data_IF_269265367779
#
_entry.id   IF_269265367779
#
_cell.length_a   1.000
_cell.length_b   1.000
_cell.length_c   1.000
_cell.angle_alpha   90.00
_cell.angle_beta   90.00
_cell.angle_gamma   90.00
#
_symmetry.space_group_name_H-M   'P 1'
#
loop_
_entity.id
_entity.type
_entity.pdbx_description
1 polymer ?
#
# COMPACT_ATOMS: atom_id res chain seq x y z
N UNK A 1 2.98 35.56 -4.08
CA UNK A 1 5.11 35.68 -4.00
C UNK A 1 5.09 35.20 -5.55
N UNK A 2 6.07 36.06 -6.02
CA UNK A 2 6.54 35.65 -7.30
C UNK A 2 8.20 35.85 -7.11
N UNK A 3 8.71 34.57 -8.15
CA UNK A 3 10.31 34.36 -7.93
C UNK A 3 10.58 34.54 -8.89
N UNK A 4 11.63 35.13 -9.20
CA UNK A 4 12.90 34.73 -10.36
C UNK A 4 13.81 33.95 -10.03
N UNK A 5 14.44 32.60 -10.73
CA UNK A 5 15.26 31.44 -10.39
C UNK A 5 15.96 31.06 -11.56
N UNK A 6 17.66 31.41 -11.68
CA UNK A 6 17.87 31.13 -12.98
C UNK A 6 19.02 29.59 -12.33
N UNK A 7 18.32 28.66 -11.61
CA UNK A 7 18.88 27.49 -11.85
C UNK A 7 18.24 26.09 -11.51
N UNK A 8 18.15 25.16 -11.32
CA UNK A 8 17.79 24.20 -10.64
C UNK A 8 17.63 23.87 -9.60
N UNK A 9 18.87 24.27 -8.94
CA UNK A 9 18.76 24.17 -7.61
C UNK A 9 18.36 26.21 -6.94
N UNK A 10 18.00 26.99 -7.53
CA UNK A 10 17.04 27.94 -6.87
C UNK A 10 15.49 27.24 -7.55
N UNK A 11 15.22 26.93 -8.19
CA UNK A 11 14.43 25.48 -8.11
C UNK A 11 13.20 25.19 -7.43
N UNK A 12 14.70 24.38 -6.67
CA UNK A 12 14.89 23.39 -5.40
C UNK A 12 14.67 24.49 -4.20
N UNK A 13 15.44 25.85 -4.14
CA UNK A 13 15.14 26.39 -2.78
C UNK A 13 14.22 27.02 -2.85
N UNK A 14 13.14 27.41 -3.51
CA UNK A 14 11.58 27.53 -3.92
C UNK A 14 11.42 26.33 -3.10
N UNK A 15 11.01 25.53 -3.79
CA UNK A 15 10.55 24.16 -3.09
C UNK A 15 10.65 23.95 -1.51
N UNK A 16 11.85 24.31 -1.38
CA UNK A 16 11.99 24.17 0.49
C UNK A 16 11.71 25.07 1.14
N UNK A 17 11.42 26.42 0.96
CA UNK A 17 10.67 27.16 1.46
C UNK A 17 9.42 27.34 1.64
N UNK A 18 8.67 26.82 0.78
CA UNK A 18 7.12 26.24 0.40
C UNK A 18 6.62 25.21 1.59
N UNK A 19 7.83 24.17 1.60
CA UNK A 19 7.84 22.77 2.34
C UNK A 19 7.63 23.29 3.72
N UNK A 20 8.57 23.93 4.16
CA UNK A 20 8.51 24.43 5.68
C UNK A 20 6.73 24.96 5.89
N UNK A 21 6.26 25.85 5.16
CA UNK A 21 4.63 25.59 5.70
C UNK A 21 3.49 24.51 5.33
N UNK A 22 4.15 23.60 4.88
CA UNK A 22 3.15 22.73 4.76
C UNK A 22 2.72 21.70 5.91
N UNK A 23 1.76 21.51 5.78
CA UNK A 23 1.16 20.61 6.78
C UNK A 23 -0.31 19.29 6.29
N UNK A 24 -0.41 18.57 7.20
CA UNK A 24 -0.96 17.08 6.27
C UNK A 24 -2.09 18.30 6.01
N UNK A 25 -3.36 17.23 4.58
CA UNK A 25 -4.13 18.09 4.33
C UNK A 25 -4.38 19.01 3.22
N UNK A 26 -2.88 19.19 2.61
CA UNK A 26 -2.40 20.26 1.98
C UNK A 26 -2.20 19.65 0.26
N UNK A 27 -2.53 20.82 -0.66
CA UNK A 27 -2.21 20.44 -1.99
C UNK A 27 -1.88 21.64 -2.61
N UNK A 28 -0.74 21.11 -3.46
CA UNK A 28 0.04 21.91 -3.93
C UNK A 28 -0.30 21.13 -5.65
N UNK A 29 -0.79 22.68 -6.34
CA UNK A 29 -1.35 22.54 -7.42
C UNK A 29 -0.60 23.23 -8.63
N UNK A 30 0.52 22.02 -9.67
CA UNK A 30 1.48 22.86 -10.39
C UNK A 30 0.92 23.20 -11.76
N UNK A 31 1.34 24.12 -12.55
CA UNK A 31 1.21 24.72 -13.91
C UNK A 31 2.08 25.40 -14.55
N UNK A 32 2.17 24.93 -15.34
CA UNK A 32 3.46 25.42 -16.26
C UNK A 32 3.55 24.92 -17.82
N UNK A 33 4.42 25.25 -18.68
CA UNK A 33 4.90 24.41 -19.92
C UNK A 33 5.72 23.27 -19.47
N UNK A 34 6.08 22.55 -21.15
CA UNK A 34 6.89 21.32 -20.61
C UNK A 34 8.11 22.15 -20.21
N UNK A 35 9.25 21.39 -19.46
CA UNK A 35 11.02 22.26 -19.46
C UNK A 35 10.70 23.12 -18.30
N UNK A 36 9.72 23.96 -17.86
CA UNK A 36 9.25 25.04 -16.94
C UNK A 36 9.66 24.10 -15.64
N UNK A 37 10.04 23.29 -15.14
CA UNK A 37 11.10 23.20 -13.77
C UNK A 37 10.04 22.13 -13.39
N UNK A 38 8.57 21.88 -13.31
CA UNK A 38 7.76 21.71 -12.21
C UNK A 38 8.07 20.00 -11.31
N UNK A 39 8.46 18.96 -12.39
CA UNK A 39 9.11 17.59 -11.18
C UNK A 39 10.26 18.22 -10.67
N UNK A 40 11.39 19.04 -11.38
CA UNK A 40 12.23 19.85 -10.04
C UNK A 40 12.20 20.72 -9.05
N UNK A 41 10.73 21.41 -9.30
CA UNK A 41 10.24 21.61 -7.81
C UNK A 41 9.36 21.04 -7.06
N UNK A 42 8.88 19.73 -7.64
CA UNK A 42 8.32 18.50 -6.93
C UNK A 42 9.36 18.26 -6.01
N UNK A 43 10.60 17.31 -6.82
CA UNK A 43 11.94 17.31 -6.01
C UNK A 43 12.54 17.87 -5.08
N UNK A 44 12.20 18.98 -5.48
CA UNK A 44 12.66 20.18 -4.17
C UNK A 44 12.19 19.90 -2.93
N UNK A 45 10.81 20.18 -3.23
CA UNK A 45 9.65 19.78 -1.52
C UNK A 45 9.94 18.42 -1.26
N UNK A 46 9.69 17.23 -1.97
CA UNK A 46 10.22 16.16 -1.00
C UNK A 46 10.85 15.77 -0.53
N UNK A 47 12.28 16.42 -1.28
CA UNK A 47 13.88 16.82 -0.42
C UNK A 47 13.53 17.23 1.04
N UNK A 48 12.85 18.35 0.80
CA UNK A 48 12.90 19.17 2.02
C UNK A 48 11.98 18.64 3.00
N UNK A 49 10.81 17.96 3.06
CA UNK A 49 10.20 17.06 3.57
C UNK A 49 10.67 15.81 4.34
N UNK A 50 11.82 15.69 4.10
CA UNK A 50 12.60 14.82 4.47
C UNK A 50 12.56 13.14 3.22
N UNK A 51 11.57 12.83 2.13
CA UNK A 51 11.92 12.08 1.41
C UNK A 51 12.89 11.37 1.05
N UNK A 52 13.12 9.98 1.35
CA UNK A 52 14.86 9.72 0.72
C UNK A 52 14.78 9.37 -0.42
N UNK A 53 13.24 8.79 -0.74
CA UNK A 53 13.48 8.21 -2.46
C UNK A 53 13.41 8.94 -3.08
N UNK A 54 14.01 8.64 -4.00
CA UNK A 54 13.99 9.71 -5.91
C UNK A 54 12.94 9.87 -5.86
N UNK A 55 12.21 11.39 -6.01
CA UNK A 55 11.11 11.70 -7.13
C UNK A 55 11.55 11.64 -8.55
N UNK A 56 11.29 10.55 -9.26
CA UNK A 56 11.12 10.87 -10.84
C UNK A 56 9.36 11.38 -11.40
N UNK A 57 9.76 12.26 -12.50
CA UNK A 57 8.56 12.58 -13.40
C UNK A 57 7.78 10.69 -13.37
N UNK A 58 6.57 10.87 -13.25
CA UNK A 58 6.12 9.09 -13.52
C UNK A 58 5.96 9.32 -15.15
N UNK A 59 6.86 8.47 -15.54
CA UNK A 59 6.77 8.29 -16.91
C UNK A 59 5.72 6.94 -17.56
N UNK A 60 4.86 6.54 -16.47
CA UNK A 60 4.35 5.54 -17.52
C UNK A 60 2.88 5.14 -16.27
N UNK A 61 2.83 6.00 -15.12
CA UNK A 61 1.66 6.14 -13.73
C UNK A 61 0.96 7.30 -13.51
N UNK A 62 0.15 7.68 -13.54
CA UNK A 62 -0.07 9.05 -13.36
C UNK A 62 -0.19 9.09 -11.35
N UNK A 63 0.24 8.54 -10.49
CA UNK A 63 0.18 8.46 -9.03
C UNK A 63 1.56 8.06 -8.91
N UNK A 64 2.46 8.73 -7.81
CA UNK A 64 3.26 7.85 -6.89
C UNK A 64 3.39 8.07 -5.69
N UNK A 65 3.08 7.49 -4.43
CA UNK A 65 2.53 7.87 -3.30
C UNK A 65 4.14 7.34 -2.06
N UNK A 66 4.38 8.06 -1.22
CA UNK A 66 5.56 8.00 -0.73
C UNK A 66 5.36 8.21 1.10
N UNK A 67 5.35 7.42 1.94
CA UNK A 67 5.20 7.32 3.09
C UNK A 67 6.48 8.39 4.21
N UNK A 68 6.27 9.25 4.78
CA UNK A 68 7.33 10.03 5.57
C UNK A 68 6.71 10.26 6.77
N UNK A 69 7.51 11.23 7.21
CA UNK A 69 7.27 11.65 9.04
C UNK A 69 7.36 12.91 9.09
N UNK A 70 6.33 14.20 9.36
CA UNK A 70 5.99 15.62 9.66
C UNK A 70 5.85 15.63 10.97
N UNK A 71 7.51 16.19 11.99
CA UNK A 71 6.85 16.62 13.46
C UNK A 71 6.12 15.68 14.28
N UNK A 72 6.76 14.39 14.07
CA UNK A 72 6.26 13.17 14.65
C UNK A 72 4.98 12.47 13.96
N UNK A 73 4.58 13.46 12.87
CA UNK A 73 2.78 12.70 12.40
C UNK A 73 3.24 11.46 10.86
N UNK A 74 2.57 10.64 10.78
CA UNK A 74 3.02 9.67 9.77
C UNK A 74 1.49 10.04 8.63
N UNK A 75 2.75 10.80 7.35
CA UNK A 75 1.98 11.29 6.48
C UNK A 75 2.30 10.46 5.11
N UNK A 76 1.52 10.45 4.01
CA UNK A 76 1.73 10.29 2.76
C UNK A 76 1.82 11.55 1.66
N UNK A 77 3.04 11.41 0.97
CA UNK A 77 2.87 12.63 -0.26
C UNK A 77 2.62 11.92 -1.44
N UNK A 78 1.68 12.00 -1.85
CA UNK A 78 1.02 11.94 -3.47
C UNK A 78 1.61 13.12 -4.31
N UNK A 79 2.77 12.07 -5.29
CA UNK A 79 2.62 13.22 -6.60
C UNK A 79 2.03 12.54 -7.36
N UNK A 80 1.22 13.35 -8.24
CA UNK A 80 0.55 13.14 -9.90
C UNK A 80 1.30 13.67 -10.85
N UNK A 81 1.55 13.03 -11.65
CA UNK A 81 2.22 13.80 -12.97
C UNK A 81 0.56 13.73 -13.89
N UNK A 82 0.22 14.52 -14.63
CA UNK A 82 -1.04 14.47 -15.36
C UNK A 82 -0.72 15.11 -17.06
N UNK A 83 0.25 14.78 -16.88
CA UNK A 83 0.89 15.57 -18.57
C UNK A 83 0.62 14.33 -19.59
N UNK A 84 0.21 12.73 -19.48
CA UNK A 84 0.09 12.01 -20.65
C UNK A 84 -1.21 11.60 -21.25
N UNK A 85 -2.40 11.97 -20.05
CA UNK A 85 -3.63 11.81 -20.22
C UNK A 85 -4.36 12.95 -20.94
N UNK A 86 -5.19 12.18 -21.46
CA UNK A 86 -5.90 12.76 -22.97
C UNK A 86 -7.22 12.99 -22.88
N UNK A 87 -7.82 12.43 -21.84
CA UNK A 87 -9.28 12.45 -21.41
C UNK A 87 -9.54 12.91 -20.05
N UNK A 88 -11.36 13.09 -20.12
CA UNK A 88 -11.43 13.44 -18.45
C UNK A 88 -11.89 12.05 -17.76
N UNK A 89 -11.87 11.09 -18.43
CA UNK A 89 -12.26 9.75 -17.93
C UNK A 89 -10.76 9.19 -17.43
N UNK A 90 -9.75 8.94 -18.05
CA UNK A 90 -8.32 8.99 -17.63
C UNK A 90 -8.47 9.22 -15.87
N UNK A 91 -9.10 10.19 -15.74
CA UNK A 91 -8.75 11.01 -14.35
C UNK A 91 -9.96 10.55 -13.17
N UNK A 92 -11.16 10.15 -13.71
CA UNK A 92 -12.05 9.86 -13.02
C UNK A 92 -11.69 8.71 -12.23
N UNK A 93 -10.88 7.87 -12.74
CA UNK A 93 -10.47 6.54 -11.96
C UNK A 93 -9.36 6.67 -11.45
N UNK A 94 -9.03 7.71 -10.83
CA UNK A 94 -7.43 8.16 -10.10
C UNK A 94 -8.17 8.38 -8.41
N UNK A 95 -9.45 8.79 -8.28
CA UNK A 95 -9.87 8.45 -6.58
C UNK A 95 -9.15 9.69 -5.71
N UNK A 96 -9.64 10.82 -6.92
CA UNK A 96 -9.15 12.43 -6.25
C UNK A 96 -9.40 12.56 -5.23
N UNK A 97 -10.31 12.63 -4.71
CA UNK A 97 -10.92 13.06 -3.20
C UNK A 97 -10.24 12.19 -1.79
N UNK A 98 -9.82 11.16 -2.36
CA UNK A 98 -9.60 9.75 -1.68
C UNK A 98 -7.67 10.28 -1.53
N UNK A 99 -7.66 11.50 -2.33
CA UNK A 99 -5.75 12.11 -2.18
C UNK A 99 -6.41 13.24 -0.86
N UNK A 100 -6.76 13.82 -1.13
CA UNK A 100 -7.00 14.94 -0.40
C UNK A 100 -7.35 15.24 1.13
N UNK A 101 -6.72 14.47 1.62
CA UNK A 101 -6.87 13.74 3.34
C UNK A 101 -6.35 14.45 4.64
N UNK A 102 -6.08 14.78 5.66
CA UNK A 102 -5.39 15.23 6.93
C UNK A 102 -4.12 15.00 6.79
N UNK A 103 -4.23 13.71 6.69
CA UNK A 103 -2.32 13.09 6.87
C UNK A 103 -1.71 13.26 5.04
N UNK A 104 -2.30 13.61 4.09
CA UNK A 104 -1.53 13.46 2.65
C UNK A 104 -1.09 15.10 2.56
N UNK A 105 -0.01 15.26 2.03
CA UNK A 105 0.28 16.38 1.14
C UNK A 105 0.33 15.95 -0.76
N UNK A 106 -0.49 16.62 -1.33
CA UNK A 106 -0.74 16.42 -2.47
C UNK A 106 -0.02 17.24 -2.98
N UNK A 107 0.51 16.83 -4.25
CA UNK A 107 1.63 17.48 -5.36
C UNK A 107 1.23 17.17 -7.01
N UNK A 108 0.87 17.50 -7.73
CA UNK A 108 0.01 17.58 -8.99
C UNK A 108 0.68 18.72 -9.98
N UNK A 109 1.27 17.49 -11.42
CA UNK A 109 1.68 18.67 -11.95
C UNK A 109 0.73 18.14 -13.16
N UNK A 110 0.14 19.59 -14.19
CA UNK A 110 -0.59 19.65 -14.75
C UNK A 110 -2.11 19.60 -14.74
N UNK A 111 -1.88 20.27 -13.46
CA UNK A 111 -3.37 20.55 -12.54
C UNK A 111 -4.32 21.44 -13.64
N UNK A 112 -4.39 22.22 -14.39
CA UNK A 112 -5.27 22.72 -15.18
C UNK A 112 -6.06 20.80 -15.65
N UNK A 113 -5.58 20.16 -15.89
CA UNK A 113 -6.43 19.17 -16.44
C UNK A 113 -7.64 18.22 -15.67
N UNK A 114 -7.56 18.75 -14.56
CA UNK A 114 -8.36 18.13 -13.23
C UNK A 114 -8.74 19.57 -12.55
N UNK A 115 -8.57 20.70 -13.49
CA UNK A 115 -9.35 21.72 -12.58
C UNK A 115 -10.54 21.75 -12.10
N UNK A 116 -11.77 21.17 -12.66
CA UNK A 116 -13.17 21.03 -11.34
C UNK A 116 -13.08 20.03 -10.51
N UNK A 117 -12.01 19.24 -9.87
CA UNK A 117 -11.96 18.08 -9.19
C UNK A 117 -11.04 18.77 -8.19
N UNK A 118 -9.57 19.80 -8.63
CA UNK A 118 -9.47 20.35 -7.09
C UNK A 118 -10.14 21.14 -6.42
N UNK A 119 -9.67 20.72 -5.19
CA UNK A 119 -10.36 21.72 -3.67
C UNK A 119 -10.16 22.59 -3.68
N UNK A 120 -10.97 23.45 -3.25
CA UNK A 120 -11.16 25.01 -2.62
C UNK A 120 -10.01 25.84 -2.14
N UNK A 121 -9.63 24.62 -1.54
CA UNK A 121 -8.02 25.20 -0.15
C UNK A 121 -6.82 24.54 -0.53
N UNK A 122 -6.00 25.26 -1.32
CA UNK A 122 -5.00 24.72 -2.08
C UNK A 122 -3.91 25.81 -2.42
N UNK A 123 -2.73 25.18 -2.59
CA UNK A 123 -2.10 25.90 -3.06
C UNK A 123 -1.45 26.16 -4.19
N UNK A 124 -1.54 26.97 -5.31
CA UNK A 124 -1.15 26.85 -6.79
C UNK A 124 0.15 27.76 -7.07
N UNK A 125 0.63 26.96 -7.63
CA UNK A 125 2.16 27.12 -8.00
C UNK A 125 2.43 27.37 -9.77
N UNK A 126 2.41 28.05 -9.68
CA UNK A 126 2.49 28.52 -11.69
C UNK A 126 4.11 28.78 -11.94
N UNK A 127 4.71 28.04 -12.97
CA UNK A 127 5.81 27.87 -13.40
C UNK A 127 5.88 28.44 -14.76
N UNK A 128 7.00 29.83 -14.88
CA UNK A 128 7.03 30.00 -16.74
C UNK A 128 8.38 30.25 -16.94
N UNK A 129 8.70 29.82 -18.25
CA UNK A 129 9.81 30.37 -18.85
C UNK A 129 9.92 31.52 -19.14
N UNK A 130 11.36 32.44 -19.10
CA UNK A 130 11.43 34.03 -19.01
C UNK A 130 12.05 33.46 -20.44
N UNK A 131 13.65 33.44 -20.08
CA UNK A 131 14.63 33.04 -20.85
C UNK A 131 15.35 31.25 -20.86
N UNK A 132 16.28 31.17 -21.64
CA UNK A 132 16.84 29.44 -21.54
C UNK A 132 17.48 29.51 -19.80
N UNK A 133 17.70 30.09 -18.90
CA UNK A 133 18.42 29.95 -17.78
C UNK A 133 16.87 30.54 -16.52
N UNK A 134 16.79 31.13 -16.64
CA UNK A 134 15.47 32.19 -16.26
C UNK A 134 13.60 31.54 -16.40
N UNK A 135 13.60 31.12 -14.90
CA UNK A 135 12.32 30.62 -14.25
C UNK A 135 11.78 31.36 -13.39
N UNK A 136 10.34 32.29 -13.98
CA UNK A 136 9.40 32.56 -12.81
C UNK A 136 8.71 31.72 -12.00
N UNK A 137 8.82 31.97 -10.63
CA UNK A 137 7.99 30.67 -9.95
C UNK A 137 6.77 31.60 -9.18
N UNK A 138 5.60 31.24 -9.36
CA UNK A 138 4.07 32.08 -8.86
C UNK A 138 3.53 31.30 -7.84
N UNK A 139 3.87 31.60 -6.67
CA UNK A 139 3.02 31.31 -4.89
C UNK A 139 1.60 31.85 -4.94
N UNK A 140 0.59 31.02 -4.69
CA UNK A 140 -0.56 32.17 -4.40
C UNK A 140 -1.68 30.56 -3.91
N UNK A 141 -2.17 31.37 -3.06
CA UNK A 141 -3.72 30.77 -2.59
C UNK A 141 -4.90 31.37 -3.38
N UNK A 142 -5.75 30.49 -3.64
CA UNK A 142 -7.27 30.36 -4.52
C UNK A 142 -8.10 31.00 -3.32
N UNK A 143 -7.63 31.04 -2.13
CA UNK A 143 -9.05 31.68 -0.62
C UNK A 143 -7.89 32.22 0.57
N UNK A 144 -8.84 32.95 0.98
CA UNK A 144 -8.87 33.90 1.99
C UNK A 144 -7.65 33.84 2.77
N UNK A 145 -6.62 34.59 3.57
CA UNK A 145 -6.25 34.35 4.31
C UNK A 145 -6.88 33.97 5.66
N UNK A 146 -7.54 34.19 6.05
CA UNK A 146 -8.55 34.20 7.41
C UNK A 146 -9.14 32.67 7.24
N UNK A 147 -9.46 31.94 6.28
CA UNK A 147 -9.68 30.49 6.26
C UNK A 147 -8.70 29.24 6.51
N UNK A 148 -7.38 29.94 6.88
CA UNK A 148 -6.21 28.99 7.18
C UNK A 148 -5.73 29.05 8.92
N UNK A 149 -6.84 29.82 9.65
CA UNK A 149 -6.84 29.87 11.16
C UNK A 149 -7.64 28.71 11.67
N UNK A 150 -9.26 28.97 11.61
CA UNK A 150 -10.22 28.16 11.74
C UNK A 150 -10.06 26.50 11.88
N UNK A 151 -9.06 26.07 12.08
CA UNK A 151 -8.93 24.47 11.55
C UNK A 151 -8.73 23.75 12.69
N UNK A 152 -8.28 24.48 14.22
CA UNK A 152 -8.64 23.75 15.51
C UNK A 152 -9.34 22.91 16.00
N UNK A 153 -11.08 23.24 15.79
CA UNK A 153 -11.17 22.54 16.38
C UNK A 153 -13.04 22.57 15.60
N UNK A 154 -13.18 20.99 15.14
CA UNK A 154 -14.50 20.66 14.28
C UNK A 154 -14.68 19.44 14.05
N UNK A 155 -15.40 18.86 14.97
CA UNK A 155 -16.02 17.46 15.15
C UNK A 155 -16.70 17.51 13.24
N UNK A 156 -16.02 15.68 13.19
CA UNK A 156 -15.83 15.46 12.02
C UNK A 156 -17.23 14.51 11.71
N UNK A 157 -18.15 14.83 11.33
CA UNK A 157 -19.52 14.34 10.87
C UNK A 157 -19.49 13.26 9.54
N UNK A 158 -19.81 12.10 10.12
CA UNK A 158 -19.55 10.92 9.06
C UNK A 158 -19.37 10.88 7.52
N UNK A 159 -18.06 10.62 6.90
CA UNK A 159 -18.03 9.93 6.21
C UNK A 159 -16.91 9.77 4.97
N UNK A 160 -16.25 8.90 4.74
CA UNK A 160 -15.65 8.39 3.16
C UNK A 160 -14.69 9.31 2.52
N UNK A 161 -13.80 9.32 2.38
CA UNK A 161 -12.77 7.55 2.89
C UNK A 161 -10.85 8.43 2.39
N UNK A 162 -9.98 8.01 3.32
CA UNK A 162 -8.88 7.21 2.54
C UNK A 162 -7.69 7.39 3.70
N UNK A 163 -7.46 8.12 4.87
CA UNK A 163 -6.80 7.48 6.19
C UNK A 163 -7.83 6.50 6.90
N UNK A 164 -9.07 6.69 6.41
CA UNK A 164 -10.04 6.02 6.60
C UNK A 164 -10.31 4.58 6.11
N UNK A 165 -9.50 4.77 4.93
CA UNK A 165 -9.13 2.96 4.50
C UNK A 165 -8.62 2.33 5.42
N UNK A 166 -7.38 2.44 5.61
CA UNK A 166 -6.51 1.96 5.88
C UNK A 166 -6.83 1.59 7.46
N UNK A 167 -7.06 2.61 7.91
CA UNK A 167 -7.64 3.00 9.37
C UNK A 167 -8.99 2.12 10.10
N UNK A 168 -9.65 2.13 9.15
CA UNK A 168 -11.01 1.48 8.87
C UNK A 168 -10.92 -0.05 8.89
N UNK A 169 -9.79 -0.66 8.12
CA UNK A 169 -9.48 -1.53 7.80
C UNK A 169 -9.02 -2.30 8.79
N UNK A 170 -8.04 -1.16 9.59
CA UNK A 170 -7.64 -1.69 11.10
C UNK A 170 -8.94 -1.82 11.99
N UNK A 171 -9.62 -0.97 12.22
CA UNK A 171 -10.86 -1.25 13.10
C UNK A 171 -12.21 -1.86 13.07
N UNK A 172 -11.96 -2.49 11.44
CA UNK A 172 -12.97 -3.15 11.25
C UNK A 172 -12.54 -4.65 11.85
N UNK A 173 -11.18 -4.84 11.15
CA UNK A 173 -10.15 -6.14 11.86
C UNK A 173 -10.30 -6.36 13.29
N UNK A 174 -9.94 -4.91 14.06
CA UNK A 174 -9.94 -5.11 15.35
C UNK A 174 -11.54 -5.43 16.43
N UNK A 175 -12.62 -5.29 15.45
CA UNK A 175 -13.65 -5.00 15.57
C UNK A 175 -14.06 -6.66 15.47
N UNK A 176 -12.93 -7.35 14.46
CA UNK A 176 -13.52 -8.84 14.09
C UNK A 176 -14.50 -9.53 13.02
N UNK A 177 -14.05 -7.54 12.15
CA UNK A 177 -14.72 -7.77 10.96
C UNK A 177 -13.75 -8.58 9.60
N UNK A 178 -14.54 -8.40 8.73
CA UNK A 178 -13.26 -8.77 7.22
C UNK A 178 -13.48 -7.93 6.44
N UNK A 179 -12.27 -8.07 5.61
CA UNK A 179 -11.53 -6.94 5.11
C UNK A 179 -11.38 -8.01 3.39
N UNK A 180 -11.40 -7.09 2.33
CA UNK A 180 -10.93 -7.34 1.57
C UNK A 180 -9.91 -6.05 1.07
N UNK A 181 -8.86 -6.96 0.20
CA UNK A 181 -7.44 -5.70 0.14
C UNK A 181 -7.08 -6.29 -1.43
N UNK A 182 -6.20 -5.23 -2.14
CA UNK A 182 -5.01 -5.70 -2.82
C UNK A 182 -4.13 -6.12 -2.13
N UNK A 183 -2.88 -7.27 -2.88
CA UNK A 183 -1.92 -8.01 -2.32
C UNK A 183 -0.66 -7.97 -3.75
N UNK A 184 0.48 -8.16 -2.96
CA UNK A 184 1.61 -8.46 -4.43
C UNK A 184 1.24 -9.71 -5.37
N UNK A 185 0.26 -10.19 -5.15
CA UNK A 185 -0.36 -11.31 -5.81
C UNK A 185 -1.85 -11.20 -6.30
N UNK A 186 -2.64 -11.73 -6.19
CA UNK A 186 -4.23 -11.99 -5.70
C UNK A 186 -4.74 -10.82 -5.20
N UNK A 187 -6.04 -10.81 -5.46
CA UNK A 187 -7.25 -10.25 -4.12
C UNK A 187 -6.75 -11.09 -3.16
N UNK A 188 -7.11 -10.10 -1.71
CA UNK A 188 -7.28 -11.13 -0.51
C UNK A 188 -8.21 -10.66 0.32
N UNK A 189 -8.36 -11.80 0.98
CA UNK A 189 -9.45 -11.77 2.01
C UNK A 189 -9.20 -11.71 3.14
N UNK A 190 -9.64 -11.50 4.26
CA UNK A 190 -8.78 -11.32 5.58
C UNK A 190 -9.20 -11.22 6.49
N UNK A 191 -9.37 -11.56 7.86
CA UNK A 191 -10.01 -11.63 9.04
C UNK A 191 -8.23 -11.76 10.09
N UNK A 192 -9.05 -10.89 11.11
CA UNK A 192 -7.96 -11.30 12.66
C UNK A 192 -7.50 -13.23 13.04
N UNK A 193 -6.29 -13.74 13.24
CA UNK A 193 -5.73 -14.82 13.43
C UNK A 193 -6.78 -15.21 14.98
N UNK A 194 -6.81 -14.58 15.68
CA UNK A 194 -7.05 -15.13 17.29
C UNK A 194 -8.65 -14.69 17.30
N UNK A 195 -9.53 -14.87 15.97
CA UNK A 195 -11.25 -14.14 16.41
C UNK A 195 -11.76 -15.38 15.38
N UNK A 196 -12.08 -16.35 16.34
CA UNK A 196 -12.87 -17.60 16.27
C UNK A 196 -14.35 -17.49 15.56
N UNK A 197 -14.98 -16.35 15.79
CA UNK A 197 -16.06 -16.11 15.02
C UNK A 197 -15.95 -15.52 13.99
N UNK A 198 -14.67 -14.67 13.51
CA UNK A 198 -14.75 -13.61 12.19
C UNK A 198 -13.92 -15.18 11.89
N UNK A 199 -13.26 -15.88 11.75
CA UNK A 199 -12.92 -17.23 11.45
C UNK A 199 -13.67 -18.32 10.80
N UNK A 200 -14.80 -18.27 11.39
CA UNK A 200 -16.06 -18.95 10.68
C UNK A 200 -16.42 -18.12 9.81
N UNK A 201 -16.74 -17.01 9.92
CA UNK A 201 -17.70 -16.23 8.97
C UNK A 201 -16.94 -16.38 7.53
N UNK A 202 -15.61 -16.38 7.68
CA UNK A 202 -14.26 -16.06 6.66
C UNK A 202 -14.82 -17.25 5.98
N UNK A 203 -14.72 -18.81 6.26
CA UNK A 203 -15.03 -20.10 5.73
C UNK A 203 -16.45 -19.79 5.28
N UNK A 204 -17.57 -19.67 5.66
CA UNK A 204 -18.72 -19.33 5.29
C UNK A 204 -18.90 -18.24 3.93
N UNK A 205 -17.95 -17.20 3.95
CA UNK A 205 -18.23 -16.70 2.69
C UNK A 205 -17.21 -17.18 1.58
N UNK A 206 -16.51 -17.75 1.88
CA UNK A 206 -15.77 -18.34 0.59
C UNK A 206 -16.28 -19.50 0.74
N UNK A 207 -17.10 -20.03 0.86
CA UNK A 207 -17.79 -21.98 0.65
C UNK A 207 -16.47 -23.21 0.79
N UNK A 208 -15.41 -22.35 1.83
CA UNK A 208 -14.51 -23.18 1.25
C UNK A 208 -14.64 -24.62 2.81
N UNK A 209 -14.38 -25.67 2.65
CA UNK A 209 -14.64 -26.71 3.91
C UNK A 209 -13.40 -26.30 5.05
N UNK A 210 -13.86 -26.65 6.06
CA UNK A 210 -13.56 -26.43 7.45
C UNK A 210 -11.47 -27.30 7.19
N UNK A 211 -11.96 -28.35 6.72
CA UNK A 211 -10.26 -29.36 6.51
C UNK A 211 -9.23 -28.78 5.77
N UNK A 212 -9.37 -27.83 5.27
CA UNK A 212 -8.56 -26.85 4.38
C UNK A 212 -8.19 -25.63 5.07
N UNK A 213 -6.53 -25.34 4.55
CA UNK A 213 -6.01 -24.59 5.45
C UNK A 213 -5.98 -23.36 4.83
N UNK A 214 -6.43 -21.84 5.15
CA UNK A 214 -6.00 -20.82 5.31
C UNK A 214 -4.34 -20.52 5.73
N UNK A 215 -3.82 -19.47 5.43
CA UNK A 215 -2.33 -18.51 5.88
C UNK A 215 -2.60 -17.68 6.84
N UNK A 216 -1.66 -17.80 7.26
CA UNK A 216 -1.74 -16.88 8.41
C UNK A 216 -0.55 -15.48 7.53
N UNK A 217 -1.24 -14.38 6.97
CA UNK A 217 -0.06 -13.42 7.30
C UNK A 217 0.41 -12.45 8.24
N UNK A 218 2.06 -12.33 7.78
CA UNK A 218 2.63 -11.92 8.89
C UNK A 218 3.62 -10.12 8.13
N UNK A 219 3.49 -9.55 9.64
CA UNK A 219 4.54 -8.40 8.86
C UNK A 219 5.93 -7.88 9.45
N UNK A 220 6.32 -9.05 10.40
CA UNK A 220 7.52 -9.86 10.72
C UNK A 220 8.07 -10.77 11.52
N UNK A 221 8.97 -11.02 10.97
CA UNK A 221 9.42 -12.51 11.87
C UNK A 221 8.96 -13.28 12.87
N UNK A 222 9.25 -12.26 13.86
CA UNK A 222 9.14 -12.54 15.05
C UNK A 222 7.46 -13.14 15.63
N UNK A 223 6.28 -12.52 14.95
CA UNK A 223 4.93 -13.08 14.66
C UNK A 223 5.12 -14.60 14.57
N UNK A 224 6.21 -15.35 13.29
CA UNK A 224 6.30 -16.34 12.92
C UNK A 224 6.67 -17.45 14.01
N UNK A 225 7.97 -16.58 14.56
CA UNK A 225 9.00 -17.43 15.81
C UNK A 225 7.79 -17.58 17.38
N UNK A 226 6.74 -16.73 17.00
CA UNK A 226 5.95 -17.01 18.45
C UNK A 226 4.53 -18.01 18.03
N UNK A 227 4.71 -18.45 16.73
CA UNK A 227 3.28 -19.29 16.66
C UNK A 227 4.10 -20.49 15.56
N UNK A 228 5.08 -20.89 15.01
CA UNK A 228 5.90 -21.97 14.58
C UNK A 228 7.50 -22.11 14.95
N UNK A 229 7.67 -23.50 14.55
CA UNK A 229 9.01 -23.77 14.83
C UNK A 229 9.78 -23.48 13.11
N UNK A 230 10.77 -22.66 12.72
CA UNK A 230 11.25 -22.53 12.30
C UNK A 230 12.56 -23.51 11.83
N UNK A 231 11.76 -24.23 10.79
CA UNK A 231 12.78 -25.35 10.66
C UNK A 231 13.94 -24.70 9.41
N UNK A 232 15.32 -25.44 9.41
CA UNK A 232 15.83 -25.10 8.47
C UNK A 232 15.81 -24.61 7.51
N UNK A 233 15.32 -25.51 6.46
CA UNK A 233 14.46 -25.16 5.26
C UNK A 233 13.75 -24.09 4.89
N UNK A 234 12.97 -24.22 6.48
CA UNK A 234 12.23 -22.77 6.36
C UNK A 234 12.68 -21.20 6.39
N UNK A 235 13.76 -21.27 7.13
CA UNK A 235 14.90 -20.29 7.37
C UNK A 235 15.39 -19.79 5.96
N UNK A 236 16.21 -20.97 5.07
CA UNK A 236 16.32 -20.45 3.45
C UNK A 236 15.27 -20.05 3.14
N UNK A 237 14.14 -20.73 2.82
CA UNK A 237 12.74 -19.86 2.30
C UNK A 237 12.35 -18.76 2.77
N UNK A 238 12.55 -18.13 4.21
CA UNK A 238 12.44 -16.76 4.68
C UNK A 238 13.03 -15.90 3.74
N UNK A 239 14.45 -16.04 4.28
CA UNK A 239 15.72 -15.55 3.83
C UNK A 239 15.84 -14.95 2.26
N UNK A 240 15.17 -16.03 1.42
CA UNK A 240 15.33 -15.56 -0.40
C UNK A 240 14.47 -15.31 -0.82
N UNK A 241 13.36 -15.51 0.09
CA UNK A 241 11.37 -15.18 -0.82
C UNK A 241 10.41 -14.31 0.16
N UNK A 242 11.61 -14.04 1.34
CA UNK A 242 10.22 -12.84 1.95
C UNK A 242 10.90 -11.93 1.92
N UNK A 243 10.06 -10.26 2.10
CA UNK A 243 8.55 -10.30 1.71
C UNK A 243 8.42 -10.59 -0.02
N UNK A 244 7.33 -11.30 0.00
CA UNK A 244 7.02 -12.15 -1.68
C UNK A 244 5.46 -12.99 -1.63
N UNK A 245 5.86 -13.82 -2.60
CA UNK A 245 4.52 -14.85 -3.02
C UNK A 245 5.18 -16.24 -2.52
N UNK A 246 5.60 -16.55 -1.84
CA UNK A 246 5.76 -17.63 -1.20
C UNK A 246 5.30 -17.93 0.14
N UNK A 247 4.32 -18.99 0.04
CA UNK A 247 3.64 -19.28 1.81
C UNK A 247 4.41 -20.86 2.12
N UNK A 248 4.95 -20.90 3.36
CA UNK A 248 5.46 -22.02 4.18
C UNK A 248 4.86 -22.14 5.34
N UNK A 249 4.58 -23.68 5.05
CA UNK A 249 4.30 -24.55 6.32
C UNK A 249 4.97 -24.65 7.05
N UNK A 250 5.16 -24.57 8.28
CA UNK A 250 5.94 -24.90 9.26
C UNK A 250 5.35 -25.67 10.71
N UNK A 251 5.96 -26.08 11.39
CA UNK A 251 5.78 -27.01 12.68
C UNK A 251 4.83 -26.11 13.51
N UNK A 252 4.05 -26.31 14.11
CA UNK A 252 2.90 -25.44 14.74
C UNK A 252 3.52 -25.19 16.54
N UNK A 253 3.76 -24.37 17.13
CA UNK A 253 4.38 -24.47 18.88
C UNK A 253 2.78 -24.82 19.07
N UNK A 254 1.60 -24.48 19.09
CA UNK A 254 0.13 -24.22 20.08
C UNK A 254 -0.57 -24.65 19.05
N UNK A 255 -1.35 -25.54 19.83
CA UNK A 255 -2.63 -25.74 19.00
C UNK A 255 -3.45 -25.00 18.78
N UNK A 256 -3.73 -23.41 19.61
CA UNK A 256 -4.18 -22.31 19.29
C UNK A 256 -3.57 -21.66 18.39
N UNK A 257 -2.05 -21.78 17.66
CA UNK A 257 -1.86 -21.24 16.44
C UNK A 257 -2.34 -21.57 14.98
N UNK A 258 -3.32 -22.90 15.24
CA UNK A 258 -4.04 -23.38 14.23
C UNK A 258 -5.04 -22.67 14.04
N UNK A 259 -6.13 -22.01 13.18
CA UNK A 259 -7.36 -21.40 12.82
C UNK A 259 -8.48 -23.21 12.72
N UNK A 260 -7.64 -23.80 12.46
CA UNK A 260 -7.94 -25.35 11.64
C UNK A 260 -8.14 -26.99 12.36
N UNK A 261 -8.64 -27.59 11.92
CA UNK A 261 -8.60 -28.78 12.11
C UNK A 261 -7.03 -29.74 12.25
N UNK A 262 -6.15 -29.72 11.54
CA UNK A 262 -4.67 -29.82 11.84
C UNK A 262 -4.22 -28.86 12.99
N UNK A 263 -3.67 -29.28 13.82
CA UNK A 263 -3.20 -28.26 14.60
C UNK A 263 -2.03 -28.63 14.98
N UNK A 264 -0.72 -29.42 14.03
CA UNK A 264 0.46 -29.73 13.95
C UNK A 264 1.28 -28.82 13.04
N UNK A 265 0.69 -27.83 11.99
CA UNK A 265 1.65 -27.26 11.32
C UNK A 265 0.75 -25.98 10.74
N UNK A 266 1.11 -24.83 10.84
CA UNK A 266 0.66 -23.94 10.22
C UNK A 266 1.12 -22.86 8.88
N UNK A 267 0.33 -22.74 8.11
CA UNK A 267 1.39 -22.19 6.74
C UNK A 267 1.48 -20.27 7.27
N UNK A 268 2.22 -20.47 6.55
CA UNK A 268 2.79 -18.33 7.04
C UNK A 268 3.12 -17.79 5.53
N UNK A 269 2.74 -16.32 5.41
CA UNK A 269 3.20 -15.99 4.33
C UNK A 269 3.73 -14.39 4.79
N UNK A 270 4.27 -13.47 4.42
CA UNK A 270 4.74 -12.24 4.59
C UNK A 270 4.83 -11.54 2.76
N UNK A 271 3.94 -11.15 2.69
CA UNK A 271 3.31 -10.58 1.45
C UNK A 271 4.15 -8.86 1.30
N UNK A 272 4.84 -8.67 -0.04
CA UNK A 272 5.27 -7.97 -0.70
C UNK A 272 4.30 -6.47 -0.81
N UNK A 273 3.51 -6.28 0.72
CA UNK A 273 2.48 -5.29 0.01
C UNK A 273 2.78 -4.55 1.28
N UNK A 274 2.99 -2.98 1.59
CA UNK A 274 2.98 -2.21 2.03
C UNK A 274 2.16 -2.25 3.08
N UNK A 275 0.37 -2.51 2.21
CA UNK A 275 -1.16 -1.98 3.19
C UNK A 275 -1.04 -3.24 3.80
N UNK A 276 -0.42 -4.70 3.53
CA UNK A 276 -1.16 -5.59 4.39
C UNK A 276 -0.18 -5.76 5.66
N UNK A 277 1.33 -5.46 5.34
CA UNK A 277 2.40 -4.86 7.07
C UNK A 277 2.01 -3.67 7.60
N UNK A 278 1.17 -2.87 7.26
CA UNK A 278 0.61 -1.54 7.51
C UNK A 278 -0.51 -2.22 8.76
N UNK A 279 -1.58 -2.69 7.96
CA UNK A 279 -2.72 -3.29 8.66
C UNK A 279 -2.49 -4.47 9.62
N UNK A 280 -1.42 -5.35 9.55
CA UNK A 280 -0.77 -6.59 10.37
C UNK A 280 -0.43 -5.77 11.60
N UNK A 281 0.47 -4.74 11.55
CA UNK A 281 1.30 -3.85 12.76
C UNK A 281 0.33 -2.61 13.36
N UNK A 282 -0.82 -2.72 12.79
CA UNK A 282 -1.90 -1.35 13.14
C UNK A 282 -2.77 -2.27 14.20
N UNK A 283 -3.19 -3.32 13.49
CA UNK A 283 -3.88 -4.18 14.16
C UNK A 283 -3.50 -4.90 15.19
N UNK A 284 -2.29 -5.07 15.20
CA UNK A 284 -1.74 -5.25 16.54
C UNK A 284 -1.14 -7.08 16.60
N UNK A 285 -1.62 -7.52 15.56
CA UNK A 285 -1.44 -8.86 15.75
C UNK A 285 -1.67 -9.49 14.31
N UNK A 286 -0.85 -10.59 13.90
CA UNK A 286 -1.09 -11.87 12.74
C UNK A 286 -2.86 -11.28 11.94
N UNK A 287 -3.12 -11.55 11.05
CA UNK A 287 -4.07 -11.69 9.70
C UNK A 287 -4.13 -13.07 9.00
N UNK A 288 -5.14 -13.96 9.15
CA UNK A 288 -5.20 -14.95 7.94
C UNK A 288 -5.58 -14.23 6.55
N UNK A 289 -5.18 -14.63 6.17
CA UNK A 289 -4.97 -14.40 4.58
C UNK A 289 -5.03 -15.19 3.05
N UNK A 290 -6.38 -15.34 2.40
CA UNK A 290 -6.59 -16.24 1.29
C UNK A 290 -7.22 -15.39 0.29
N UNK A 291 -7.27 -15.82 -0.97
CA UNK A 291 -7.63 -15.36 -2.17
C UNK A 291 -9.29 -14.91 -2.35
N UNK A 292 -9.49 -13.71 -2.77
CA UNK A 292 -10.88 -12.99 -2.48
C UNK A 292 -11.96 -13.57 -3.65
N UNK A 293 -11.57 -14.89 -3.53
CA UNK A 293 -13.01 -15.21 -4.40
C UNK A 293 -13.78 -16.51 -3.65
N UNK A 294 -14.87 -17.52 -4.62
CA UNK A 294 -15.56 -18.10 -4.11
C UNK A 294 -14.22 -19.78 -4.60
N UNK A 295 -14.80 -20.67 -2.99
CA UNK A 295 -14.27 -21.78 -3.30
C UNK A 295 -14.32 -22.72 -4.35
N UNK A 296 -13.37 -23.13 -5.48
CA UNK A 296 -13.39 -23.65 -6.60
C UNK A 296 -13.34 -22.80 -7.67
N UNK A 297 -13.61 -21.16 -7.45
CA UNK A 297 -13.60 -20.23 -8.46
C UNK A 297 -12.26 -19.96 -8.93
N UNK A 298 -11.96 -18.82 -9.56
CA UNK A 298 -10.29 -18.52 -10.24
C UNK A 298 -10.02 -17.11 -9.13
N UNK A 299 -9.38 -17.04 -8.56
CA UNK A 299 -8.93 -15.84 -8.05
C UNK A 299 -8.73 -14.37 -9.03
N UNK A 300 -8.72 -12.97 -8.55
CA UNK A 300 -8.75 -12.09 -9.51
C UNK A 300 -7.72 -11.11 -9.20
N UNK A 301 -7.69 -10.24 -9.96
CA UNK A 301 -6.42 -9.48 -9.55
C UNK A 301 -6.45 -7.74 -9.89
N UNK A 302 -7.89 -7.26 -10.46
CA UNK A 302 -8.43 -6.00 -9.96
C UNK A 302 -9.65 -5.97 -8.88
N UNK A 303 -10.02 -4.92 -8.39
CA UNK A 303 -11.87 -4.62 -7.82
C UNK A 303 -12.27 -5.17 -8.49
N UNK A 304 -12.48 -4.96 -10.04
CA UNK A 304 -14.03 -4.87 -10.73
C UNK A 304 -14.08 -6.66 -11.04
N UNK A 305 -13.37 -6.87 -11.28
CA UNK A 305 -13.57 -8.82 -11.50
C UNK A 305 -13.87 -9.03 -9.74
N UNK A 306 -14.14 -8.74 -8.89
CA UNK A 306 -14.48 -9.06 -7.75
C UNK A 306 -16.00 -9.87 -7.88
N UNK A 307 -16.34 -11.02 -7.33
CA UNK A 307 -17.45 -11.28 -7.25
C UNK A 307 -18.33 -10.81 -6.31
N UNK A 308 -19.46 -9.69 -6.97
CA UNK A 308 -20.29 -9.13 -5.99
C UNK A 308 -20.78 -9.98 -4.49
N UNK A 309 -21.25 -10.77 -4.80
CA UNK A 309 -21.54 -11.29 -3.00
C UNK A 309 -20.41 -11.84 -2.53
N UNK A 310 -19.17 -11.43 -2.95
CA UNK A 310 -17.88 -11.99 -1.63
C UNK A 310 -17.96 -10.13 -0.90
N UNK A 311 -18.28 -9.01 -2.00
CA UNK A 311 -17.88 -7.33 -1.86
C UNK A 311 -19.16 -7.59 -1.09
N UNK A 312 -20.20 -7.81 -0.84
CA UNK A 312 -21.89 -7.64 -0.29
C UNK A 312 -21.31 -8.38 1.36
N UNK A 313 -20.96 -9.42 0.89
CA UNK A 313 -20.53 -10.35 2.82
C UNK A 313 -19.32 -9.73 3.52
N UNK A 314 -18.43 -9.03 2.83
CA UNK A 314 -16.65 -8.86 3.74
C UNK A 314 -18.09 -7.01 4.14
N UNK A 315 -17.10 -6.75 5.43
CA UNK A 315 -17.46 -5.76 6.23
C UNK A 315 -16.95 -3.98 5.76
N UNK A 316 -15.61 -4.38 4.54
CA UNK A 316 -14.89 -3.25 3.90
C UNK A 316 -14.24 -3.96 2.51
N UNK A 317 -14.14 -3.54 1.18
CA UNK A 317 -13.52 -3.66 0.77
C UNK A 317 -12.99 -2.58 0.06
N UNK A 318 -11.38 -2.65 -0.23
CA UNK A 318 -10.63 -1.85 -0.69
C UNK A 318 -10.07 -1.80 -1.97
N UNK A 319 -10.40 -0.66 -2.80
CA UNK A 319 -9.90 -0.85 -4.08
C UNK A 319 -8.61 -0.52 -4.36
N UNK A 320 -7.96 -1.03 -5.61
CA UNK A 320 -6.58 -1.18 -5.98
C UNK A 320 -6.38 -2.18 -7.13
N UNK A 321 -5.16 -2.32 -7.18
CA UNK A 321 -4.66 -3.53 -8.39
C UNK A 321 -3.65 -4.52 -7.13
N UNK A 322 -3.16 -5.82 -8.00
CA UNK A 322 -2.68 -6.64 -7.71
C UNK A 322 -1.19 -6.98 -8.79
N UNK A 323 -0.04 -6.79 -8.45
CA UNK A 323 0.84 -6.63 -9.30
C UNK A 323 1.57 -8.13 -9.87
N UNK A 324 1.33 -9.43 -9.42
CA UNK A 324 1.82 -10.11 -10.09
C UNK A 324 0.64 -10.89 -10.86
N UNK A 325 -0.45 -10.89 -10.18
CA UNK A 325 -2.04 -11.64 -10.90
C UNK A 325 -1.80 -13.32 -10.81
N UNK A 326 -0.64 -13.99 -9.78
CA UNK A 326 -0.69 -15.34 -9.84
C UNK A 326 -0.50 -15.55 -8.15
N UNK A 327 -1.13 -16.47 -8.14
CA UNK A 327 -0.98 -16.50 -6.50
C UNK A 327 0.24 -17.09 -5.61
N UNK A 328 0.45 -16.99 -4.40
CA UNK A 328 1.99 -17.74 -3.89
C UNK A 328 2.00 -19.02 -4.19
N UNK A 329 3.28 -19.25 -4.55
CA UNK A 329 3.52 -20.79 -4.45
C UNK A 329 3.07 -21.37 -2.83
N UNK A 330 2.90 -22.54 -2.31
CA UNK A 330 3.15 -23.18 -1.17
C UNK A 330 3.79 -24.15 -1.27
N UNK A 331 4.70 -24.14 -0.01
CA UNK A 331 5.64 -25.58 0.31
C UNK A 331 5.51 -25.61 1.63
N UNK A 332 5.23 -27.23 2.40
CA UNK A 332 5.55 -28.01 3.10
C UNK A 332 7.19 -27.66 3.99
N UNK A 333 7.47 -26.88 4.61
CA UNK A 333 8.43 -27.37 5.57
C UNK A 333 8.77 -28.07 6.68
N UNK A 334 7.43 -28.60 7.11
CA UNK A 334 8.00 -29.92 8.29
C UNK A 334 8.34 -30.96 7.41
N UNK A 335 8.53 -31.41 6.49
CA UNK A 335 9.36 -32.56 6.27
C UNK A 335 10.37 -32.69 5.79
N UNK A 336 11.39 -33.45 5.17
CA UNK A 336 12.56 -33.25 4.53
C UNK A 336 12.33 -34.56 3.56
N UNK A 337 12.55 -34.17 2.18
CA UNK A 337 12.85 -32.71 0.91
C UNK A 337 11.48 -32.35 1.61
N UNK A 338 11.61 -31.05 1.36
CA UNK A 338 10.64 -29.96 1.51
C UNK A 338 9.75 -30.67 0.52
N UNK A 339 8.19 -29.75 0.41
CA UNK A 339 6.95 -30.63 -0.76
C UNK A 339 6.57 -29.55 -1.27
N UNK A 340 6.72 -29.12 -2.38
CA UNK A 340 5.56 -28.05 -2.96
C UNK A 340 4.37 -28.64 -3.42
N UNK A 341 3.34 -27.78 -2.14
CA UNK A 341 2.04 -28.44 -2.20
C UNK A 341 1.28 -27.73 -3.75
N UNK A 342 1.54 -26.61 -3.94
CA UNK A 342 1.49 -25.75 -5.12
C UNK A 342 2.25 -24.59 -5.77
N UNK A 343 2.19 -24.70 -7.00
CA UNK A 343 2.70 -24.34 -7.66
C UNK A 343 2.52 -22.72 -8.42
N UNK A 344 3.11 -21.59 -7.59
CA UNK A 344 2.55 -20.35 -7.74
C UNK A 344 3.32 -19.47 -8.34
N UNK A 345 3.63 -17.79 -8.39
CA UNK A 345 4.29 -17.01 -8.61
C UNK A 345 5.83 -17.23 -8.71
N UNK A 346 6.21 -18.15 -7.89
CA UNK A 346 7.70 -18.37 -6.78
C UNK A 346 7.92 -20.16 -7.68
N UNK A 347 8.71 -20.16 -9.05
CA UNK A 347 8.65 -21.15 -9.47
C UNK A 347 10.03 -21.75 -8.56
N UNK A 348 9.91 -23.23 -8.19
CA UNK A 348 11.03 -23.56 -7.60
C UNK A 348 10.76 -25.29 -8.43
N UNK A 349 11.94 -25.11 -9.31
CA UNK A 349 11.88 -26.52 -10.36
C UNK A 349 12.81 -27.97 -9.15
N UNK A 350 13.22 -27.63 -8.21
CA UNK A 350 13.63 -28.48 -7.08
C UNK A 350 13.92 -28.07 -6.14
N UNK A 351 13.41 -28.41 -4.61
CA UNK A 351 14.10 -28.06 -3.67
C UNK A 351 15.66 -29.14 -3.26
N UNK A 352 15.86 -29.46 -3.84
CA UNK A 352 17.45 -30.43 -3.26
C UNK A 352 17.70 -29.69 -2.41
N UNK A 353 17.58 -30.79 -1.86
CA UNK A 353 18.67 -31.35 -0.04
C UNK A 353 19.44 -30.68 -0.41
N UNK A 354 21.00 -29.62 -0.02
CA UNK A 354 22.35 -29.35 -0.12
C UNK A 354 22.56 -30.61 1.13
N UNK A 355 23.19 -31.26 0.65
CA UNK A 355 23.61 -32.63 1.44
C UNK A 355 25.04 -31.78 1.78
N UNK A 356 25.35 -31.58 3.06
CA UNK A 356 26.75 -30.98 3.18
C UNK A 356 28.03 -31.53 3.05
N UNK A 357 28.75 -30.55 1.82
CA UNK A 357 29.97 -31.81 1.10
C UNK A 357 30.26 -32.67 2.28
N UNK A 358 30.81 -33.98 1.69
CA UNK A 358 31.45 -35.12 2.55
C UNK A 358 33.05 -34.07 2.94
N UNK A 359 32.87 -33.99 4.58
CA UNK A 359 34.28 -33.75 5.27
C UNK A 359 35.10 -34.73 4.67
N UNK A 360 36.25 -34.67 3.85
CA UNK A 360 37.33 -35.76 3.61
C UNK A 360 38.24 -35.70 4.92
N UNK A 361 38.16 -37.00 5.40
CA UNK A 361 39.44 -37.50 6.10
C UNK A 361 39.12 -38.75 5.54
#
# INVERSE_FOLDING_TARGET
MEIKTKSVQGTRQVAKRLAKELRGGDVVALYGNLGSGKTVFVQGLAKALGIKRRILSPTFVFLRSYPFVLKRAWLIFHHLDLYRGKSKNDYVNLGLEELFLPNSIVVIEWAEKIKNFLPKKRIDVKLRIIDDDTRSIKIFTPYSSSDRAKQGNREVSKSKFSINSNNKAVNVLKSGGIVIFPTDTVYGISCRFDNQKAIKRLYQIKGTPQNQPFPILVSKIDQVKSLAIITKIGQQLINKYWPGAITIILPSRHSSAAPQNDTSKVGFRMPDSDLIRFLIDRVGVPIIGTSANIHGQKPVSSFADLDPKIIKLADLAISGECQKGVESTVVDATCTPPKVLRQGAVKLMSLNPVIPAKAGI
#
